data_IF_920876314236
#
_entry.id   IF_920876314236
#
_cell.length_a   1.000
_cell.length_b   1.000
_cell.length_c   1.000
_cell.angle_alpha   90.00
_cell.angle_beta   90.00
_cell.angle_gamma   90.00
#
_symmetry.space_group_name_H-M   'P 1'
#
loop_
_entity.id
_entity.type
_entity.pdbx_description
1 polymer ?
#
# COMPACT_ATOMS: atom_id res chain seq x y z
N UNK A 1 10.22 -0.69 -16.71
CA UNK A 1 10.85 0.22 -17.28
C UNK A 1 11.54 1.41 -15.83
N UNK A 2 12.67 1.62 -15.98
CA UNK A 2 13.78 2.33 -14.94
C UNK A 2 13.05 4.05 -15.49
N UNK A 3 12.90 4.78 -14.61
CA UNK A 3 12.67 6.61 -15.04
C UNK A 3 13.97 7.19 -15.84
N UNK A 4 14.69 6.01 -15.76
CA UNK A 4 16.32 6.85 -16.56
C UNK A 4 15.77 5.91 -17.84
N UNK A 5 15.45 5.06 -18.42
CA UNK A 5 14.68 4.91 -19.63
C UNK A 5 14.08 5.73 -19.93
N UNK A 6 12.76 6.10 -19.36
CA UNK A 6 11.73 7.19 -19.64
C UNK A 6 12.57 8.54 -20.06
N UNK A 7 12.93 8.83 -19.39
CA UNK A 7 13.62 10.32 -19.14
C UNK A 7 14.92 10.17 -20.59
N UNK A 8 15.07 9.09 -21.00
CA UNK A 8 16.40 9.01 -22.24
C UNK A 8 14.99 8.51 -23.59
N UNK A 9 13.99 7.73 -23.57
CA UNK A 9 12.72 8.21 -23.99
C UNK A 9 12.48 9.78 -24.89
N UNK A 10 11.90 10.72 -23.59
CA UNK A 10 11.81 11.41 -23.93
C UNK A 10 13.01 12.54 -24.30
N UNK A 11 14.06 12.56 -24.04
CA UNK A 11 14.93 13.11 -24.74
C UNK A 11 14.71 12.73 -26.43
N UNK A 12 15.23 11.94 -26.75
CA UNK A 12 15.05 11.38 -27.86
C UNK A 12 13.42 11.57 -28.88
N UNK A 13 12.58 12.06 -27.80
CA UNK A 13 11.19 12.26 -28.37
C UNK A 13 11.62 13.90 -28.89
N UNK A 14 12.50 14.41 -28.24
CA UNK A 14 12.57 15.90 -28.77
C UNK A 14 12.45 16.88 -27.87
N UNK A 15 12.08 16.52 -26.47
CA UNK A 15 11.96 17.26 -25.42
C UNK A 15 13.51 17.60 -24.57
N UNK A 16 13.43 18.68 -24.15
CA UNK A 16 15.10 19.23 -23.69
C UNK A 16 14.95 19.64 -22.51
N UNK A 17 15.93 19.46 -21.22
CA UNK A 17 15.88 19.82 -20.54
C UNK A 17 15.63 21.44 -19.44
N UNK A 18 14.92 21.59 -18.71
CA UNK A 18 14.09 22.97 -18.40
C UNK A 18 14.77 23.24 -17.22
N UNK A 19 15.41 22.30 -16.15
CA UNK A 19 16.54 22.55 -15.24
C UNK A 19 17.39 21.67 -14.63
N UNK A 20 18.27 22.21 -13.66
CA UNK A 20 19.86 21.54 -13.17
C UNK A 20 19.50 20.22 -12.60
N UNK A 21 18.40 20.12 -12.15
CA UNK A 21 17.71 18.81 -11.59
C UNK A 21 17.26 17.70 -12.19
N UNK A 22 17.28 17.96 -13.26
CA UNK A 22 17.05 16.68 -14.25
C UNK A 22 15.27 15.97 -14.25
N UNK A 23 14.37 17.01 -13.70
CA UNK A 23 12.96 16.36 -13.63
C UNK A 23 12.24 17.09 -14.14
N UNK A 24 12.52 18.15 -14.94
CA UNK A 24 11.64 18.80 -15.88
C UNK A 24 11.77 18.84 -17.55
N UNK A 25 11.19 18.19 -18.49
CA UNK A 25 11.30 17.93 -19.98
C UNK A 25 10.43 18.80 -20.78
N UNK A 26 10.79 19.44 -21.68
CA UNK A 26 9.85 20.48 -22.32
C UNK A 26 10.05 20.73 -23.90
N UNK A 27 9.25 20.15 -24.37
CA UNK A 27 9.34 20.25 -26.05
C UNK A 27 8.43 21.69 -26.24
N UNK A 28 8.85 22.74 -27.21
CA UNK A 28 8.57 23.94 -27.75
C UNK A 28 8.18 23.50 -29.26
N UNK A 29 6.93 24.00 -29.06
CA UNK A 29 6.41 23.68 -30.87
C UNK A 29 5.93 25.08 -31.42
N UNK A 30 7.28 25.33 -31.72
CA UNK A 30 6.81 27.14 -32.89
C UNK A 30 5.96 26.69 -33.91
N UNK A 31 5.37 26.24 -34.35
CA UNK A 31 4.88 26.21 -35.44
C UNK A 31 3.31 26.09 -35.61
N UNK A 32 3.25 26.08 -33.87
CA UNK A 32 1.58 25.94 -33.64
C UNK A 32 1.26 26.71 -32.46
N UNK A 33 1.35 28.17 -32.91
CA UNK A 33 1.33 28.85 -31.57
C UNK A 33 2.23 28.98 -30.29
N UNK A 34 3.63 28.57 -30.98
CA UNK A 34 3.98 28.57 -29.14
C UNK A 34 4.28 28.06 -28.26
N UNK A 35 2.87 26.61 -28.53
CA UNK A 35 3.06 25.83 -26.80
C UNK A 35 3.64 24.99 -26.94
N UNK A 36 3.99 24.94 -25.33
CA UNK A 36 4.71 24.07 -24.83
C UNK A 36 4.04 22.94 -23.97
N UNK A 37 4.72 21.86 -24.27
CA UNK A 37 4.64 20.82 -23.20
C UNK A 37 5.47 20.39 -22.52
N UNK A 38 5.41 20.39 -21.29
CA UNK A 38 6.18 20.29 -19.92
C UNK A 38 5.84 18.85 -19.35
N UNK A 39 7.14 18.10 -19.10
CA UNK A 39 6.76 16.72 -18.14
C UNK A 39 7.57 16.97 -16.93
N UNK A 40 6.78 17.57 -15.71
CA UNK A 40 7.27 16.71 -14.90
C UNK A 40 7.83 15.73 -13.95
N UNK A 41 8.36 15.33 -13.73
CA UNK A 41 8.58 14.08 -12.85
C UNK A 41 9.01 14.07 -11.47
N UNK A 42 8.60 15.10 -10.79
CA UNK A 42 8.72 16.03 -9.57
C UNK A 42 6.82 15.39 -9.02
N UNK A 43 6.78 14.55 -8.02
CA UNK A 43 5.73 14.76 -7.43
C UNK A 43 5.43 16.13 -6.72
N UNK A 44 4.54 16.70 -7.36
CA UNK A 44 4.18 18.17 -6.83
C UNK A 44 3.72 17.72 -5.21
N UNK A 45 3.14 16.51 -4.77
CA UNK A 45 2.95 15.92 -3.56
C UNK A 45 3.74 15.62 -2.65
N UNK A 46 4.02 16.32 -1.05
CA UNK A 46 5.02 15.65 -0.32
C UNK A 46 4.75 14.39 0.01
N UNK A 47 5.81 13.73 -0.23
CA UNK A 47 6.07 12.29 0.16
C UNK A 47 5.73 12.14 1.82
N UNK A 48 4.94 11.51 2.50
CA UNK A 48 4.72 10.95 4.03
C UNK A 48 5.35 9.39 4.30
N UNK A 49 5.73 9.23 5.26
CA UNK A 49 6.02 7.82 5.69
C UNK A 49 4.46 7.05 6.46
N UNK A 50 4.61 5.91 5.73
CA UNK A 50 3.03 5.54 6.30
C UNK A 50 3.14 5.58 7.62
N UNK A 51 3.97 5.01 8.70
CA UNK A 51 3.95 5.21 10.11
C UNK A 51 3.37 6.44 10.91
N UNK A 52 3.46 7.85 9.74
CA UNK A 52 3.57 9.02 10.00
C UNK A 52 1.83 9.13 9.92
N UNK A 53 0.90 8.40 9.41
CA UNK A 53 -0.22 8.82 8.07
C UNK A 53 -1.46 7.82 8.79
N UNK A 54 -0.48 6.48 8.82
CA UNK A 54 -1.30 5.32 9.46
C UNK A 54 -1.28 4.55 10.72
N UNK A 55 -1.63 3.82 11.04
CA UNK A 55 -1.60 2.61 12.46
C UNK A 55 -1.14 1.47 12.03
N UNK A 56 -0.04 0.95 11.76
CA UNK A 56 0.47 -0.19 11.59
C UNK A 56 0.02 -1.60 13.02
N UNK A 57 -1.04 -2.11 12.76
CA UNK A 57 -1.29 -3.12 13.71
C UNK A 57 -0.76 -4.77 13.22
N UNK A 58 0.63 -4.80 13.98
CA UNK A 58 0.77 -6.18 13.69
C UNK A 58 0.24 -7.49 14.07
N UNK A 59 -0.36 -8.28 13.61
CA UNK A 59 -0.65 -9.67 13.96
C UNK A 59 -0.27 -10.48 14.73
N UNK A 60 -1.20 -11.06 15.92
CA UNK A 60 -0.61 -12.36 16.63
C UNK A 60 -1.58 -13.56 16.68
N UNK A 61 -1.38 -14.39 16.71
CA UNK A 61 -2.30 -15.33 16.39
C UNK A 61 -2.63 -15.71 18.41
N UNK A 62 -4.07 -16.35 18.12
CA UNK A 62 -4.11 -16.81 19.56
C UNK A 62 -3.39 -18.28 19.58
N UNK A 63 -3.84 -18.94 20.90
CA UNK A 63 -4.22 -19.97 21.02
C UNK A 63 -4.80 -21.34 20.34
N UNK A 64 -4.76 -22.06 19.63
CA UNK A 64 -4.88 -22.79 18.68
C UNK A 64 -6.32 -23.40 19.75
N UNK A 65 -6.69 -23.47 21.08
CA UNK A 65 -7.37 -24.62 21.88
C UNK A 65 -8.54 -23.07 21.98
N UNK A 66 -8.18 -22.52 21.24
CA UNK A 66 -9.62 -21.03 21.35
C UNK A 66 -9.95 -20.87 19.70
N UNK A 67 -9.99 -21.64 18.64
CA UNK A 67 -10.15 -22.07 17.26
C UNK A 67 -11.19 -22.58 17.31
N UNK A 68 -12.60 -22.22 16.52
CA UNK A 68 -13.52 -22.88 16.26
C UNK A 68 -14.35 -22.88 15.00
N UNK A 69 -15.02 -23.50 14.31
CA UNK A 69 -15.98 -23.41 13.23
C UNK A 69 -17.23 -22.92 13.60
N UNK A 70 -17.94 -23.07 14.50
CA UNK A 70 -18.92 -22.83 15.13
C UNK A 70 -19.12 -21.20 15.31
N UNK A 71 -18.34 -20.59 14.77
CA UNK A 71 -18.54 -18.73 14.61
C UNK A 71 -18.93 -18.45 15.87
N UNK A 72 -18.44 -19.04 16.84
CA UNK A 72 -18.15 -18.44 18.10
C UNK A 72 -16.56 -17.38 18.38
N UNK A 73 -16.61 -16.05 18.82
CA UNK A 73 -16.12 -14.77 18.52
C UNK A 73 -16.07 -14.20 17.78
N UNK A 74 -15.10 -13.53 16.84
CA UNK A 74 -14.66 -13.17 16.38
C UNK A 74 -13.71 -14.12 15.02
N UNK A 75 -14.33 -13.76 13.55
CA UNK A 75 -13.62 -14.06 12.30
C UNK A 75 -12.29 -14.02 12.56
N UNK A 76 -11.60 -15.36 12.57
CA UNK A 76 -10.02 -15.20 12.27
C UNK A 76 -9.07 -15.52 11.05
N UNK A 77 -8.41 -14.46 10.92
CA UNK A 77 -7.65 -14.58 9.45
C UNK A 77 -5.86 -14.78 9.66
N UNK A 78 -5.53 -15.62 9.13
CA UNK A 78 -3.93 -15.87 9.72
C UNK A 78 -2.93 -15.58 8.81
N UNK A 79 -3.52 -15.74 7.40
CA UNK A 79 -2.52 -15.15 6.54
C UNK A 79 -3.68 -14.78 5.18
N UNK A 80 -3.38 -15.08 4.00
CA UNK A 80 -3.63 -14.60 2.42
C UNK A 80 -4.67 -15.54 1.96
N UNK A 81 -4.98 -16.62 2.41
CA UNK A 81 -5.42 -17.86 1.88
C UNK A 81 -7.27 -17.49 1.54
N UNK A 82 -7.52 -16.51 2.69
CA UNK A 82 -8.89 -16.14 2.24
C UNK A 82 -8.73 -14.67 1.91
N UNK A 83 -7.87 -14.19 0.82
CA UNK A 83 -7.53 -12.90 0.33
C UNK A 83 -8.73 -13.11 -1.15
N UNK A 84 -9.61 -12.61 -0.98
CA UNK A 84 -10.13 -12.26 -2.31
C UNK A 84 -9.18 -11.02 -3.57
N UNK A 85 -10.21 -10.62 -4.64
CA UNK A 85 -9.21 -9.87 -5.55
C UNK A 85 -9.20 -8.43 -4.84
N UNK A 86 -10.04 -7.85 -3.99
CA UNK A 86 -9.85 -6.73 -3.25
C UNK A 86 -10.58 -6.83 -1.84
N UNK A 87 -11.20 -7.75 -1.53
CA UNK A 87 -11.92 -7.71 -0.01
C UNK A 87 -11.86 -9.25 0.10
N UNK A 88 -11.94 -9.26 1.94
CA UNK A 88 -11.96 -10.58 2.23
C UNK A 88 -12.72 -11.50 1.57
N UNK A 89 -12.75 -13.06 1.31
CA UNK A 89 -13.27 -13.91 1.71
C UNK A 89 -13.93 -14.33 3.02
N UNK A 90 -15.04 -15.06 2.59
CA UNK A 90 -15.84 -15.32 4.01
C UNK A 90 -15.03 -16.10 4.98
N UNK A 91 -14.99 -16.16 5.83
CA UNK A 91 -13.82 -16.87 7.33
C UNK A 91 -14.15 -18.36 6.89
N UNK A 92 -12.95 -19.29 6.99
CA UNK A 92 -13.46 -20.08 7.41
C UNK A 92 -13.43 -20.44 8.91
N UNK A 93 -12.90 -19.53 9.84
CA UNK A 93 -11.85 -20.20 11.22
C UNK A 93 -12.55 -18.75 12.39
N UNK A 94 -13.08 -19.19 13.10
CA UNK A 94 -12.99 -18.34 14.58
C UNK A 94 -12.58 -18.42 15.61
N UNK A 95 -12.66 -17.52 16.66
CA UNK A 95 -11.58 -17.14 17.89
C UNK A 95 -12.19 -16.58 18.88
N UNK A 96 -12.53 -17.61 20.16
CA UNK A 96 -13.00 -16.91 21.53
C UNK A 96 -11.89 -16.05 22.02
N UNK A 97 -10.70 -16.20 21.67
CA UNK A 97 -9.72 -15.31 22.40
C UNK A 97 -9.05 -14.45 21.03
N UNK A 98 -9.40 -12.83 21.44
CA UNK A 98 -8.93 -11.80 20.59
C UNK A 98 -7.70 -11.58 21.25
N UNK A 99 -6.56 -11.08 20.25
CA UNK A 99 -5.19 -10.70 20.15
C UNK A 99 -5.10 -9.69 19.98
N UNK A 100 -5.49 -9.61 18.43
CA UNK A 100 -4.87 -8.23 17.62
C UNK A 100 -6.07 -8.13 16.90
N UNK A 101 -6.51 -7.36 16.33
CA UNK A 101 -7.73 -6.79 15.53
C UNK A 101 -7.84 -6.18 14.32
N UNK A 102 -8.36 -6.21 13.33
CA UNK A 102 -8.53 -5.34 12.36
C UNK A 102 -9.90 -5.06 12.32
N UNK A 103 -10.33 -3.56 11.80
CA UNK A 103 -11.54 -3.19 11.58
C UNK A 103 -12.26 -3.07 10.33
N UNK A 104 -13.02 -2.82 9.95
CA UNK A 104 -13.26 -2.65 8.58
C UNK A 104 -12.76 -1.06 8.03
N UNK A 105 -12.55 -1.68 6.68
CA UNK A 105 -11.64 -0.85 5.89
C UNK A 105 -10.08 -0.85 6.10
N UNK A 106 -9.84 -1.43 6.99
CA UNK A 106 -8.07 -1.87 7.08
C UNK A 106 -7.94 -2.00 5.98
N UNK A 107 -6.47 -2.11 5.55
CA UNK A 107 -5.82 -2.79 4.41
C UNK A 107 -5.39 -3.91 4.88
N UNK A 108 -5.29 -5.14 4.85
CA UNK A 108 -4.55 -6.18 5.57
C UNK A 108 -3.32 -6.64 4.25
N UNK A 109 -2.02 -6.59 4.99
CA UNK A 109 -0.99 -6.76 4.32
C UNK A 109 -0.57 -8.51 4.97
N UNK A 110 -0.16 -9.17 3.61
CA UNK A 110 0.86 -10.71 4.45
C UNK A 110 2.20 -10.09 4.54
N UNK A 111 2.56 -10.28 5.98
CA UNK A 111 3.85 -9.68 5.97
C UNK A 111 4.42 -11.23 6.06
N UNK A 112 4.54 -12.32 5.45
CA UNK A 112 5.22 -13.73 5.04
C UNK A 112 5.00 -14.03 4.01
N UNK A 113 6.02 -14.78 3.47
CA UNK A 113 6.31 -15.08 2.29
C UNK A 113 4.98 -16.19 1.26
N UNK A 114 4.24 -15.74 0.42
CA UNK A 114 5.03 -14.32 -0.48
C UNK A 114 4.85 -12.92 0.43
N UNK A 115 5.33 -12.21 0.60
CA UNK A 115 5.18 -11.46 1.39
C UNK A 115 4.15 -10.31 0.47
N UNK A 116 3.61 -9.23 1.01
CA UNK A 116 2.70 -7.35 0.46
C UNK A 116 1.58 -8.18 -0.33
N UNK A 117 1.25 -9.28 -0.84
CA UNK A 117 -0.15 -9.20 -1.05
C UNK A 117 -0.82 -8.45 0.02
N UNK A 118 -1.96 -7.62 -0.66
CA UNK A 118 -2.98 -6.44 -0.18
C UNK A 118 -4.85 -7.42 -0.15
N UNK A 119 -5.14 -6.53 0.62
CA UNK A 119 -6.15 -6.95 1.24
C UNK A 119 -6.96 -5.85 1.73
N UNK A 120 -8.71 -5.46 1.59
CA UNK A 120 -9.39 -4.88 2.19
C UNK A 120 -10.51 -5.54 3.00
N UNK A 121 -9.98 -5.36 5.13
CA UNK A 121 -11.69 -5.70 5.62
C UNK A 121 -12.87 -5.09 5.66
N UNK A 122 -13.73 -5.84 4.76
CA UNK A 122 -14.96 -5.66 4.77
C UNK A 122 -15.82 -5.97 5.81
N UNK A 123 -14.93 -6.79 6.99
CA UNK A 123 -16.57 -7.21 8.57
C UNK A 123 -15.77 -5.75 9.06
N UNK A 124 -16.83 -5.76 10.32
CA UNK A 124 -17.08 -4.58 10.89
C UNK A 124 -15.68 -5.01 12.04
N UNK A 125 -15.03 -6.36 12.58
CA UNK A 125 -13.85 -6.58 13.24
C UNK A 125 -13.97 -8.10 13.14
N UNK A 126 -12.24 -8.23 12.95
CA UNK A 126 -11.60 -9.47 12.66
C UNK A 126 -10.36 -9.90 13.68
N UNK A 127 -9.98 -10.95 14.07
CA UNK A 127 -9.39 -11.05 14.81
C UNK A 127 -7.63 -11.48 13.64
N UNK A 128 -6.76 -11.02 13.65
CA UNK A 128 -5.58 -11.17 12.70
C UNK A 128 -4.77 -12.30 13.42
N UNK A 129 -4.16 -12.97 12.76
CA UNK A 129 -3.17 -14.12 12.91
C UNK A 129 -1.56 -13.07 12.31
N UNK A 130 -0.39 -13.71 13.16
CA UNK A 130 0.95 -13.35 13.22
C UNK A 130 1.56 -13.42 11.42
N UNK A 131 0.27 -13.84 10.14
CA UNK A 131 0.58 -13.46 9.26
C UNK A 131 0.55 -12.37 8.47
N UNK A 132 -0.61 -11.52 8.83
CA UNK A 132 -0.95 -10.27 8.59
C UNK A 132 -0.79 -9.12 9.19
N UNK A 133 -0.43 -7.70 9.05
CA UNK A 133 -0.49 -6.70 9.65
C UNK A 133 -1.45 -6.10 9.14
N UNK A 134 -2.55 -5.22 9.65
CA UNK A 134 -3.45 -4.20 9.59
C UNK A 134 -2.84 -2.75 9.68
N UNK A 135 -2.82 -2.48 8.02
CA UNK A 135 -3.12 -0.33 8.33
C UNK A 135 -4.56 -0.02 8.08
N UNK A 136 -4.32 0.88 9.23
CA UNK A 136 -5.77 1.85 9.22
C UNK A 136 -5.26 3.10 9.35
N UNK A 137 -6.33 4.11 8.92
CA UNK A 137 -6.18 5.24 8.66
C UNK A 137 -5.69 5.99 9.99
N UNK A 138 -5.08 7.25 10.12
CA UNK A 138 -4.90 7.94 11.55
C UNK A 138 -5.93 9.24 11.64
N UNK A 139 -5.19 9.66 10.37
CA UNK A 139 -5.80 11.03 9.64
C UNK A 139 -7.20 11.27 8.89
N UNK A 140 -7.93 12.30 9.23
CA UNK A 140 -8.92 12.72 8.16
C UNK A 140 -8.91 13.03 7.05
N UNK A 141 -7.38 13.67 6.80
CA UNK A 141 -6.82 14.03 5.81
C UNK A 141 -6.68 12.57 4.76
N UNK A 142 -6.41 11.38 5.39
CA UNK A 142 -6.08 10.02 4.62
C UNK A 142 -7.02 9.55 4.27
N UNK A 143 -7.12 8.97 2.59
CA UNK A 143 -8.11 8.19 2.37
C UNK A 143 -7.60 6.90 2.00
N UNK A 144 -7.98 5.76 2.97
CA UNK A 144 -6.99 4.49 3.06
C UNK A 144 -7.15 3.86 1.87
N UNK A 145 -7.94 3.76 0.41
CA UNK A 145 -8.00 3.14 -0.76
C UNK A 145 -7.09 3.71 -1.36
N UNK A 146 -6.76 5.15 -1.54
CA UNK A 146 -5.47 5.71 -1.80
C UNK A 146 -4.30 4.68 -1.59
N UNK A 147 -4.22 4.57 -0.24
CA UNK A 147 -2.73 3.90 0.04
C UNK A 147 -3.12 2.85 -0.57
N UNK A 148 -4.18 1.94 -0.34
CA UNK A 148 -4.18 0.42 -1.31
C UNK A 148 -3.78 0.14 -2.33
N UNK A 149 -4.59 1.27 -3.37
CA UNK A 149 -4.11 1.40 -4.84
C UNK A 149 -2.67 1.38 -4.90
N UNK A 150 -1.98 2.57 -4.11
CA UNK A 150 -0.83 2.92 -4.61
C UNK A 150 0.20 2.01 -4.22
N UNK A 151 0.22 1.25 -2.80
CA UNK A 151 0.91 -0.02 -2.55
C UNK A 151 0.72 -1.14 -3.72
N UNK A 152 -0.89 -1.44 -4.31
CA UNK A 152 -0.73 -2.88 -5.36
C UNK A 152 -0.12 -2.38 -6.44
N UNK A 153 -0.09 -0.91 -6.75
CA UNK A 153 0.53 -0.61 -8.02
C UNK A 153 1.68 -0.33 -7.57
N UNK A 154 2.50 -0.19 -6.82
CA UNK A 154 4.04 -0.01 -6.69
C UNK A 154 4.47 -1.27 -5.67
N UNK A 155 4.33 -2.34 -5.72
CA UNK A 155 4.62 -3.62 -5.31
C UNK A 155 6.40 -3.53 -4.94
N UNK A 156 6.86 -3.39 -5.57
CA UNK A 156 8.36 -2.95 -5.38
C UNK A 156 8.53 -1.52 -4.36
N UNK A 157 8.14 -1.26 -3.81
CA UNK A 157 7.89 -0.12 -2.32
C UNK A 157 8.09 -1.65 -1.03
N UNK A 158 7.50 -2.28 -1.54
CA UNK A 158 7.02 -3.91 -0.13
C UNK A 158 8.27 -4.31 -0.18
N UNK A 159 9.51 -3.97 -0.05
CA UNK A 159 10.57 -4.81 0.34
C UNK A 159 10.56 -5.22 1.66
N UNK A 160 10.81 -7.15 1.52
CA UNK A 160 10.83 -7.54 2.44
C UNK A 160 12.68 -7.67 2.85
N UNK A 161 12.92 -8.14 4.12
CA UNK A 161 14.26 -8.85 4.46
C UNK A 161 14.16 -9.90 4.13
N UNK A 162 14.98 -10.26 2.93
CA UNK A 162 15.41 -11.92 2.71
C UNK A 162 16.40 -12.28 3.36
N UNK A 163 15.71 -12.98 4.41
CA UNK A 163 16.38 -13.90 5.42
C UNK A 163 16.71 -15.46 4.85
N UNK A 164 17.43 -15.93 5.79
CA UNK A 164 17.99 -17.87 4.84
C UNK A 164 17.38 -18.47 5.29
N UNK A 165 15.83 -18.48 5.58
CA UNK A 165 15.25 -19.11 5.45
C UNK A 165 13.70 -18.92 5.01
N UNK A 166 12.85 -17.73 5.06
CA UNK A 166 11.46 -17.12 4.64
C UNK A 166 11.92 -15.56 4.27
N UNK A 167 11.37 -14.97 3.54
CA UNK A 167 10.91 -13.58 3.45
C UNK A 167 10.06 -13.13 4.45
N UNK A 168 10.49 -11.84 4.85
CA UNK A 168 9.15 -11.13 5.55
C UNK A 168 9.57 -10.03 5.78
N UNK A 169 8.17 -8.74 6.21
CA UNK A 169 8.34 -7.46 6.28
C UNK A 169 7.59 -7.20 7.70
N UNK A 170 8.99 -6.18 8.37
CA UNK A 170 8.24 -5.95 9.76
C UNK A 170 7.42 -4.91 9.56
N UNK A 171 6.84 -4.64 10.80
CA UNK A 171 6.30 -3.24 10.80
C UNK A 171 6.89 -2.11 11.03
N UNK A 172 8.26 -1.99 10.92
CA UNK A 172 9.09 -1.03 11.15
C UNK A 172 9.49 -0.55 9.64
N UNK A 173 9.60 -1.68 8.67
CA UNK A 173 9.53 -1.15 7.55
C UNK A 173 8.56 -1.19 6.92
N UNK A 174 7.50 -1.68 7.23
CA UNK A 174 5.91 -0.96 6.63
C UNK A 174 5.63 0.64 7.18
N UNK A 175 6.63 0.80 8.15
CA UNK A 175 6.20 2.04 8.78
C UNK A 175 7.17 3.07 7.51
N UNK A 176 7.95 3.08 7.47
CA UNK A 176 9.24 3.91 6.69
C UNK A 176 9.10 4.04 4.81
N UNK A 177 8.00 3.08 4.20
CA UNK A 177 7.00 3.25 3.13
C UNK A 177 6.60 4.38 2.73
N UNK A 178 7.31 5.28 1.90
CA UNK A 178 7.53 7.11 1.50
C UNK A 178 6.10 6.77 0.52
N UNK A 179 4.66 7.68 0.55
CA UNK A 179 4.16 7.51 -0.48
C UNK A 179 3.54 9.10 -0.93
N UNK A 180 3.32 9.10 -1.74
CA UNK A 180 2.80 11.20 -2.14
C UNK A 180 1.60 10.67 -1.19
N UNK A 181 1.05 12.37 -0.89
CA UNK A 181 -0.17 12.37 0.18
C UNK A 181 -0.61 13.62 -0.63
N UNK A 182 -1.72 13.55 -1.69
CA UNK A 182 -2.78 14.73 -2.05
C UNK A 182 -3.17 15.02 -1.39
N UNK A 183 -3.86 16.45 -1.68
CA UNK A 183 -5.14 16.55 -0.99
C UNK A 183 -6.51 15.48 -0.74
N UNK A 184 -7.09 15.38 -0.29
CA UNK A 184 -7.57 14.27 0.04
C UNK A 184 -9.31 13.93 -1.08
N UNK A 185 -9.76 15.49 -1.25
CA UNK A 185 -10.21 15.15 -2.47
C UNK A 185 -9.75 14.93 -3.93
N UNK A 186 -8.31 14.67 -3.69
CA UNK A 186 -7.54 14.56 -5.19
C UNK A 186 -6.97 13.07 -5.16
N UNK A 187 -7.02 12.50 -3.59
CA UNK A 187 -6.88 11.02 -3.37
C UNK A 187 -7.95 10.26 -3.74
N UNK A 188 -9.25 10.81 -3.28
CA UNK A 188 -10.65 10.32 -3.57
C UNK A 188 -10.62 10.39 -5.26
N UNK A 189 -10.39 11.49 -6.06
CA UNK A 189 -9.99 11.17 -7.72
C UNK A 189 -9.62 10.56 -8.18
N UNK A 190 -8.26 10.04 -7.63
CA UNK A 190 -7.35 8.61 -7.88
C UNK A 190 -8.17 7.52 -8.31
N UNK A 191 -8.86 7.54 -7.14
CA UNK A 191 -9.50 6.00 -7.23
C UNK A 191 -10.92 5.53 -7.64
#
# INVERSE_FOLDING_TARGET
MDIDAIKSLIVKLGFSREDESNQIYCKKYSDHKNYTISLNFETQWTLQKLGKITEIISGQSPQSKFYNKNQQGLPFYQGKIEFGNMYLKEPKTWTTQITKESIKDDILMSVRAPVGSLNINRFDKICIGRGLAAIRSKAENVFIKYIYYFLLFNPELIVGTEGLIFSSISRDQISKISIPLPPKEVQEQII
#
